data_IF_457788445004
#
_entry.id   IF_457788445004
#
_cell.length_a   1.000
_cell.length_b   1.000
_cell.length_c   1.000
_cell.angle_alpha   90.00
_cell.angle_beta   90.00
_cell.angle_gamma   90.00
#
_symmetry.space_group_name_H-M   'P 1'
#
loop_
_entity.id
_entity.type
_entity.pdbx_description
1 polymer ?
#
# COMPACT_ATOMS: atom_id res chain seq x y z
N UNK A 1 7.12 10.24 13.21
CA UNK A 1 6.69 8.87 13.09
C UNK A 1 6.24 8.55 11.85
N UNK A 2 6.69 7.01 11.40
CA UNK A 2 6.50 6.16 10.65
C UNK A 2 6.03 4.82 10.82
N UNK A 3 4.65 4.14 10.55
CA UNK A 3 4.46 3.19 10.86
C UNK A 3 3.77 2.76 9.55
N UNK A 4 4.56 1.42 9.09
CA UNK A 4 3.75 0.49 8.37
C UNK A 4 3.27 -0.97 8.92
N UNK A 5 1.96 -0.91 8.50
CA UNK A 5 1.11 -1.90 8.51
C UNK A 5 1.01 -3.32 7.15
N UNK A 6 1.75 -4.38 7.59
CA UNK A 6 2.01 -5.61 6.71
C UNK A 6 1.23 -6.90 7.05
N UNK A 7 1.03 -7.35 5.61
CA UNK A 7 0.29 -9.07 5.98
C UNK A 7 -0.22 -9.17 4.70
N UNK A 8 -0.37 -10.85 4.67
CA UNK A 8 -1.22 -10.99 3.53
C UNK A 8 -2.60 -10.51 2.87
N UNK A 9 -3.04 -10.84 1.99
CA UNK A 9 -4.13 -9.90 1.38
C UNK A 9 -5.37 -10.49 2.20
N UNK A 10 -6.46 -10.03 2.27
CA UNK A 10 -7.35 -9.71 3.06
C UNK A 10 -7.54 -9.99 4.43
N UNK A 11 -6.23 -9.60 5.57
CA UNK A 11 -5.84 -9.83 6.54
C UNK A 11 -6.46 -8.55 7.43
N UNK A 12 -7.01 -7.54 7.10
CA UNK A 12 -8.02 -6.37 7.56
C UNK A 12 -6.85 -4.95 7.04
N UNK A 13 -5.62 -5.23 6.66
CA UNK A 13 -4.58 -3.76 6.76
C UNK A 13 -5.31 -2.59 6.79
N UNK A 14 -6.29 -2.26 5.36
CA UNK A 14 -6.78 -1.21 5.45
C UNK A 14 -7.87 -0.61 6.52
N UNK A 15 -8.79 -1.61 7.44
CA UNK A 15 -9.43 -1.69 8.36
C UNK A 15 -8.79 -1.11 9.24
N UNK A 16 -7.91 -1.74 10.09
CA UNK A 16 -6.50 -1.47 10.81
C UNK A 16 -6.00 -0.18 10.68
N UNK A 17 -5.43 0.23 9.77
CA UNK A 17 -4.79 1.78 9.04
C UNK A 17 -6.25 2.58 9.46
N UNK A 18 -7.20 2.75 9.03
CA UNK A 18 -8.33 3.69 9.23
C UNK A 18 -8.31 3.63 10.98
N UNK A 19 -8.53 2.57 11.59
CA UNK A 19 -8.61 2.43 13.11
C UNK A 19 -7.84 3.44 13.73
N UNK A 20 -6.66 3.02 13.50
CA UNK A 20 -5.58 3.38 13.80
C UNK A 20 -5.42 5.09 13.37
N UNK A 21 -5.28 5.84 12.18
CA UNK A 21 -5.75 7.21 11.79
C UNK A 21 -6.72 8.02 12.85
N UNK A 22 -7.71 7.31 13.37
CA UNK A 22 -8.72 8.05 13.99
C UNK A 22 -8.48 7.95 15.03
N UNK A 23 -8.05 6.93 15.81
CA UNK A 23 -7.61 6.86 17.22
C UNK A 23 -6.20 8.41 17.51
N UNK A 24 -5.41 8.35 16.66
CA UNK A 24 -4.53 9.00 16.76
C UNK A 24 -4.67 10.71 16.04
N UNK A 25 -5.53 10.91 15.60
CA UNK A 25 -6.66 11.82 15.34
C UNK A 25 -7.17 12.47 16.60
N UNK A 26 -7.92 11.73 17.12
CA UNK A 26 -8.64 11.50 18.18
C UNK A 26 -7.57 12.34 19.81
N UNK A 27 -6.46 11.61 19.22
CA UNK A 27 -5.63 12.25 20.32
C UNK A 27 -4.56 13.48 20.09
N UNK A 28 -5.33 13.89 18.77
CA UNK A 28 -4.99 15.10 18.48
C UNK A 28 -3.52 15.38 17.51
N UNK A 29 -3.26 14.26 17.29
CA UNK A 29 -2.19 14.20 15.85
C UNK A 29 -2.73 14.43 14.45
N UNK A 30 -1.97 15.12 13.63
CA UNK A 30 -1.95 15.34 12.40
C UNK A 30 -1.14 13.88 12.00
N UNK A 31 -2.42 13.60 10.99
CA UNK A 31 -2.39 11.68 10.20
C UNK A 31 -2.45 11.64 8.97
N UNK A 32 -1.09 10.87 8.15
CA UNK A 32 -1.91 11.10 6.73
C UNK A 32 -1.26 9.73 6.32
N UNK A 33 -2.61 9.21 5.84
CA UNK A 33 -2.71 7.76 5.36
C UNK A 33 -2.00 7.95 3.79
N UNK A 34 -0.96 6.65 3.31
CA UNK A 34 -0.60 6.44 2.25
C UNK A 34 -0.99 4.63 2.04
N UNK A 35 -1.02 4.28 1.31
CA UNK A 35 -0.56 2.98 0.32
C UNK A 35 -0.24 3.01 -0.42
N UNK A 36 0.46 1.46 -0.73
CA UNK A 36 1.13 0.86 -2.26
C UNK A 36 0.41 -0.18 -2.42
N UNK A 37 0.22 -0.26 -3.98
CA UNK A 37 0.73 0.29 -4.79
C UNK A 37 0.12 1.71 -4.94
N UNK A 38 1.08 2.99 -5.48
CA UNK A 38 0.04 4.06 -5.17
C UNK A 38 -0.62 4.42 -6.39
N UNK A 39 -1.34 5.73 -6.41
CA UNK A 39 -2.00 5.64 -7.53
C UNK A 39 -1.06 6.60 -8.46
N UNK A 40 0.19 6.74 -8.75
CA UNK A 40 1.10 7.02 -9.72
C UNK A 40 1.31 6.48 -10.91
N UNK A 41 1.85 6.71 -11.85
CA UNK A 41 1.92 5.76 -13.17
C UNK A 41 2.50 4.38 -12.69
N UNK A 42 3.67 4.25 -11.78
CA UNK A 42 3.58 3.14 -11.95
C UNK A 42 2.82 2.35 -10.90
N UNK A 43 2.34 2.53 -9.55
CA UNK A 43 1.34 2.30 -8.92
C UNK A 43 0.37 1.01 -9.57
N UNK A 44 -0.32 2.60 -10.86
CA UNK A 44 -1.25 1.78 -11.38
C UNK A 44 -1.20 1.05 -12.66
N UNK A 45 0.36 1.18 -12.95
CA UNK A 45 0.63 -0.82 -13.85
C UNK A 45 0.42 -1.42 -13.07
N UNK A 46 1.22 -1.56 -11.63
CA UNK A 46 1.37 -2.85 -11.18
C UNK A 46 -0.26 -3.32 -10.76
N UNK A 47 -1.02 -2.57 -9.92
CA UNK A 47 -2.48 -2.53 -10.00
C UNK A 47 -2.75 -3.59 -11.01
N UNK A 48 -2.43 -3.15 -12.53
CA UNK A 48 -2.82 -3.90 -13.34
C UNK A 48 -2.26 -5.03 -13.88
N UNK A 49 -0.78 -5.39 -13.44
CA UNK A 49 -0.38 -6.31 -13.88
C UNK A 49 -1.54 -7.13 -13.01
N UNK A 50 -1.16 -7.05 -11.15
CA UNK A 50 -1.18 -7.69 -10.57
C UNK A 50 -3.10 -8.53 -10.48
N UNK A 51 -3.90 -7.70 -11.25
CA UNK A 51 -5.28 -8.28 -11.71
C UNK A 51 -5.26 -8.72 -12.82
N UNK A 52 -4.00 -8.83 -13.38
CA UNK A 52 -4.22 -9.70 -15.13
C UNK A 52 -3.51 -11.12 -15.15
N UNK A 53 -3.78 -11.84 -15.67
CA UNK A 53 -3.11 -13.59 -16.37
C UNK A 53 -1.79 -12.93 -16.86
N UNK A 54 -1.20 -11.92 -16.76
CA UNK A 54 0.21 -11.99 -17.22
C UNK A 54 0.94 -12.24 -16.20
N UNK A 55 1.80 -13.04 -16.56
CA UNK A 55 3.07 -13.22 -15.42
C UNK A 55 4.36 -12.26 -15.54
N UNK A 56 4.65 -11.47 -14.90
CA UNK A 56 5.77 -10.64 -14.53
C UNK A 56 7.21 -12.08 -14.21
N UNK A 57 7.97 -11.53 -14.25
CA UNK A 57 9.19 -11.72 -13.78
C UNK A 57 9.35 -11.50 -12.10
N UNK A 58 9.26 -12.49 -11.26
CA UNK A 58 9.42 -12.15 -9.66
C UNK A 58 10.45 -10.75 -9.61
N UNK A 59 11.49 -10.93 -10.01
CA UNK A 59 12.28 -9.82 -9.72
C UNK A 59 12.05 -8.56 -10.44
N UNK A 60 11.57 -8.60 -11.58
CA UNK A 60 11.02 -7.24 -12.23
C UNK A 60 9.84 -6.57 -11.58
N UNK A 61 8.90 -7.25 -10.89
CA UNK A 61 7.52 -6.85 -10.07
C UNK A 61 8.33 -6.60 -8.66
N UNK A 62 9.19 -7.22 -8.01
CA UNK A 62 9.71 -6.08 -7.06
C UNK A 62 10.41 -4.96 -7.51
N UNK A 63 11.25 -4.78 -8.32
CA UNK A 63 12.00 -3.61 -8.71
C UNK A 63 10.76 -2.82 -9.12
N UNK A 64 9.77 -2.75 -9.96
CA UNK A 64 8.60 -1.98 -9.93
C UNK A 64 8.01 -1.54 -8.31
N UNK A 65 7.84 -2.03 -7.70
CA UNK A 65 7.70 -1.75 -6.22
C UNK A 65 8.34 -1.16 -5.58
N UNK A 66 9.94 -1.13 -5.77
CA UNK A 66 10.74 -0.13 -5.37
C UNK A 66 10.80 0.98 -6.14
N UNK A 67 10.36 0.83 -7.23
CA UNK A 67 10.40 2.57 -8.18
C UNK A 67 9.10 3.09 -7.90
N UNK A 68 8.05 2.41 -6.97
CA UNK A 68 6.71 3.24 -6.93
C UNK A 68 6.46 3.83 -5.83
N UNK A 69 7.18 3.61 -4.40
CA UNK A 69 7.61 3.85 -3.77
C UNK A 69 8.02 5.27 -3.18
#
# INVERSE_FOLDING_TARGET
MFIVLEGIDGCGKTTQANLLRNFLTEEGYSVFLTAEPSNNKIGKFIKKILSSDYKLDPRALALLFTADR
#
